data_IF_955733995865
#
_entry.id   IF_955733995865
#
_cell.length_a   1.000
_cell.length_b   1.000
_cell.length_c   1.000
_cell.angle_alpha   90.00
_cell.angle_beta   90.00
_cell.angle_gamma   90.00
#
_symmetry.space_group_name_H-M   'P 1'
#
loop_
_entity.id
_entity.type
_entity.pdbx_description
1 polymer ?
#
# COMPACT_ATOMS: atom_id res chain seq x y z
N UNK A 1 -29.00 -2.61 53.40
CA UNK A 1 -29.47 -3.72 52.32
C UNK A 1 -28.39 -3.93 51.21
N UNK A 2 -27.80 -5.10 51.50
CA UNK A 2 -27.09 -5.67 50.01
C UNK A 2 -27.96 -6.06 49.22
N UNK A 3 -27.56 -5.80 47.89
CA UNK A 3 -28.46 -7.48 47.34
C UNK A 3 -27.02 -8.02 46.37
N UNK A 4 -26.77 -9.64 47.28
CA UNK A 4 -25.98 -10.18 46.63
C UNK A 4 -26.84 -11.13 45.59
N UNK A 5 -25.46 -11.54 44.39
CA UNK A 5 -25.94 -12.44 43.63
C UNK A 5 -27.18 -13.32 43.37
N UNK A 6 -26.90 -13.57 41.81
CA UNK A 6 -26.82 -14.52 41.30
C UNK A 6 -27.28 -14.81 39.57
N UNK A 7 -26.43 -14.75 38.50
CA UNK A 7 -26.52 -16.26 37.38
C UNK A 7 -25.96 -15.89 36.56
N UNK A 8 -24.76 -16.61 35.86
CA UNK A 8 -24.89 -17.01 34.68
C UNK A 8 -25.25 -16.84 33.54
N UNK A 9 -24.71 -16.11 32.90
CA UNK A 9 -24.11 -16.05 30.94
C UNK A 9 -22.98 -15.93 30.67
N UNK A 10 -22.25 -16.78 30.23
CA UNK A 10 -21.54 -16.79 29.36
C UNK A 10 -21.52 -16.01 27.93
N UNK A 11 -21.48 -14.70 27.48
CA UNK A 11 -20.94 -14.35 26.48
C UNK A 11 -20.05 -13.23 26.05
N UNK A 12 -18.63 -14.29 26.21
CA UNK A 12 -17.35 -13.14 25.31
C UNK A 12 -17.82 -12.73 24.01
N UNK A 13 -18.85 -11.72 24.16
CA UNK A 13 -18.65 -10.86 23.09
C UNK A 13 -17.75 -10.01 22.01
N UNK A 14 -16.83 -10.68 21.16
CA UNK A 14 -15.27 -10.27 20.93
C UNK A 14 -15.74 -8.80 20.17
N UNK A 15 -14.88 -7.87 20.24
CA UNK A 15 -15.01 -6.49 20.76
C UNK A 15 -14.51 -6.56 19.16
N UNK A 16 -15.41 -5.47 18.60
CA UNK A 16 -14.89 -5.27 17.17
C UNK A 16 -13.28 -4.73 16.90
N UNK A 17 -12.51 -5.78 16.60
CA UNK A 17 -11.08 -5.84 16.38
C UNK A 17 -10.33 -6.28 17.36
N UNK A 18 -10.87 -7.40 17.93
CA UNK A 18 -9.80 -8.74 18.33
C UNK A 18 -9.69 -9.34 17.63
N UNK A 19 -8.14 -9.66 16.94
CA UNK A 19 -7.64 -10.60 16.27
C UNK A 19 -7.07 -11.38 16.86
N UNK A 20 -7.59 -11.99 18.18
CA UNK A 20 -6.87 -12.76 19.12
C UNK A 20 -7.52 -14.03 18.55
N UNK A 21 -6.87 -14.74 18.03
CA UNK A 21 -6.09 -16.64 17.65
C UNK A 21 -6.88 -16.92 16.32
N UNK A 22 -7.68 -16.41 15.62
CA UNK A 22 -8.19 -16.49 14.01
C UNK A 22 -7.62 -17.24 13.20
N UNK A 23 -6.12 -16.67 13.02
CA UNK A 23 -5.27 -16.55 12.28
C UNK A 23 -4.00 -17.76 12.35
N UNK A 24 -4.15 -19.02 12.38
CA UNK A 24 -2.57 -19.69 12.49
C UNK A 24 -2.44 -20.00 11.26
N UNK A 25 -1.05 -20.19 11.54
CA UNK A 25 -0.05 -19.79 10.23
C UNK A 25 -0.27 -21.17 9.69
N UNK A 26 -0.58 -21.63 8.70
CA UNK A 26 -0.96 -22.33 7.91
C UNK A 26 0.12 -22.70 7.31
N UNK A 27 0.56 -24.31 6.79
CA UNK A 27 2.21 -24.96 5.83
C UNK A 27 1.95 -24.15 4.27
N UNK A 28 0.38 -24.07 4.25
CA UNK A 28 0.25 -23.05 2.93
C UNK A 28 0.93 -21.49 3.15
N UNK A 29 0.45 -20.98 4.14
CA UNK A 29 1.50 -19.65 4.12
C UNK A 29 2.91 -20.05 4.08
N UNK A 30 3.42 -20.92 5.46
CA UNK A 30 5.17 -20.81 5.31
C UNK A 30 5.71 -21.29 4.00
N UNK A 31 4.95 -22.18 3.07
CA UNK A 31 4.98 -22.35 1.72
C UNK A 31 5.15 -21.13 0.75
N UNK A 32 3.80 -20.16 1.03
CA UNK A 32 4.21 -18.91 -0.09
C UNK A 32 5.12 -18.09 0.35
N UNK A 33 6.01 -17.50 1.79
CA UNK A 33 6.68 -17.38 2.25
C UNK A 33 8.34 -17.50 1.77
N UNK A 34 8.22 -18.95 1.71
CA UNK A 34 9.77 -19.74 0.91
C UNK A 34 9.63 -19.39 -0.46
N UNK A 35 8.72 -19.30 -1.16
CA UNK A 35 8.95 -18.75 -2.67
C UNK A 35 9.30 -17.56 -2.81
N UNK A 36 8.35 -16.77 -2.10
CA UNK A 36 8.63 -15.56 -2.37
C UNK A 36 10.15 -14.83 -1.60
N UNK A 37 10.69 -16.07 -0.84
CA UNK A 37 12.18 -15.53 -0.23
C UNK A 37 12.81 -15.97 -1.62
N UNK A 38 12.76 -17.19 -2.49
CA UNK A 38 13.36 -17.56 -3.14
C UNK A 38 13.36 -16.93 -4.82
N UNK A 39 11.91 -16.26 -5.11
CA UNK A 39 11.89 -15.41 -5.92
C UNK A 39 12.71 -14.01 -5.30
N UNK A 40 13.01 -13.50 -4.45
CA UNK A 40 13.55 -12.37 -4.36
C UNK A 40 15.37 -12.74 -4.22
N UNK A 41 15.81 -13.76 -3.83
CA UNK A 41 17.21 -13.97 -3.73
C UNK A 41 17.25 -14.20 -5.24
N UNK A 42 16.42 -14.54 -6.47
CA UNK A 42 16.56 -14.57 -7.50
C UNK A 42 16.79 -13.30 -8.01
N UNK A 43 15.93 -12.25 -7.64
CA UNK A 43 16.22 -10.82 -7.89
C UNK A 43 17.19 -9.70 -7.63
N UNK A 44 17.44 -10.37 -6.23
CA UNK A 44 19.07 -9.31 -6.12
C UNK A 44 19.94 -9.97 -6.81
N UNK A 45 20.01 -11.40 -6.94
CA UNK A 45 21.05 -11.72 -7.75
C UNK A 45 21.13 -11.08 -9.15
N UNK A 46 20.27 -11.00 -9.84
CA UNK A 46 20.12 -10.45 -10.99
C UNK A 46 20.33 -9.09 -10.50
N UNK A 47 20.37 -8.24 -9.84
CA UNK A 47 21.20 -6.64 -10.06
C UNK A 47 19.63 -5.87 -9.40
N UNK A 48 18.59 -6.45 -9.25
CA UNK A 48 17.14 -6.03 -8.07
C UNK A 48 17.60 -4.99 -7.11
N UNK A 49 17.12 -3.80 -6.99
CA UNK A 49 17.70 -3.25 -5.15
C UNK A 49 15.90 -3.55 -4.34
N UNK A 50 16.07 -3.23 -3.07
CA UNK A 50 14.94 -2.87 -2.24
C UNK A 50 14.83 -1.66 -2.58
N UNK A 51 13.39 -1.14 -2.79
CA UNK A 51 13.17 0.10 -2.72
C UNK A 51 12.89 1.06 -1.43
N UNK A 52 13.48 1.56 -0.62
CA UNK A 52 13.25 2.43 0.26
C UNK A 52 12.24 3.33 -0.12
N UNK A 53 11.04 3.40 0.06
CA UNK A 53 10.19 4.62 -0.08
C UNK A 53 9.74 4.99 1.15
N UNK A 54 9.74 6.31 1.17
CA UNK A 54 8.79 6.89 1.81
C UNK A 54 7.50 7.37 1.35
N UNK A 55 6.44 7.92 2.02
CA UNK A 55 5.23 8.64 2.10
C UNK A 55 5.40 9.56 0.98
N UNK A 56 4.97 9.48 -0.55
CA UNK A 56 4.47 10.80 -1.62
C UNK A 56 4.88 10.35 -2.32
N UNK A 57 5.17 11.28 -3.43
CA UNK A 57 5.17 10.78 -4.58
C UNK A 57 7.09 9.85 -5.05
N UNK A 58 6.35 9.44 -6.26
CA UNK A 58 7.73 8.00 -6.14
C UNK A 58 8.64 9.00 -6.88
N UNK A 59 9.99 8.70 -7.32
CA UNK A 59 11.12 9.58 -7.53
C UNK A 59 10.98 9.27 -8.86
N UNK A 60 11.83 10.47 -9.60
CA UNK A 60 11.41 10.74 -11.28
C UNK A 60 12.24 10.24 -11.88
N UNK A 61 12.83 8.94 -11.51
CA UNK A 61 13.46 7.72 -12.42
C UNK A 61 12.40 7.14 -12.71
N UNK A 62 11.22 7.01 -12.08
CA UNK A 62 10.23 6.19 -12.24
C UNK A 62 9.58 6.99 -14.22
N UNK A 63 10.41 7.74 -14.58
CA UNK A 63 9.81 8.46 -16.01
C UNK A 63 8.79 8.66 -16.02
N UNK A 64 8.21 9.27 -14.90
CA UNK A 64 6.51 9.95 -14.88
C UNK A 64 6.98 11.55 -14.76
N UNK A 65 5.63 12.25 -15.18
CA UNK A 65 6.14 13.74 -15.03
C UNK A 65 4.65 13.83 -14.32
N UNK A 66 4.72 14.68 -12.95
CA UNK A 66 3.12 14.57 -12.15
C UNK A 66 2.77 15.77 -12.76
N UNK A 67 0.95 16.00 -12.72
CA UNK A 67 0.63 17.29 -13.38
C UNK A 67 -0.46 17.84 -12.22
N UNK A 68 -0.13 18.97 -11.86
CA UNK A 68 -0.70 19.62 -10.49
C UNK A 68 -1.59 20.81 -11.30
N UNK A 69 -2.35 21.63 -11.09
CA UNK A 69 -3.15 22.99 -11.08
C UNK A 69 -3.19 23.08 -9.28
N UNK A 70 -2.50 24.32 -9.41
CA UNK A 70 -2.03 25.07 -8.09
C UNK A 70 -3.33 26.27 -7.82
N UNK A 71 -4.03 26.25 -8.80
CA UNK A 71 -5.33 26.94 -8.85
C UNK A 71 -6.65 26.57 -8.67
N UNK A 72 -6.55 25.34 -8.09
CA UNK A 72 -7.61 24.58 -7.69
C UNK A 72 -7.13 23.61 -6.17
N UNK A 73 -8.27 24.24 -5.38
CA UNK A 73 -8.25 23.40 -3.99
C UNK A 73 -8.91 22.25 -3.37
N UNK A 74 -7.83 21.10 -3.89
CA UNK A 74 -9.08 19.53 -4.00
C UNK A 74 -8.11 18.73 -3.78
N UNK A 75 -8.70 18.04 -3.27
CA UNK A 75 -7.86 16.82 -2.91
C UNK A 75 -8.14 15.33 -2.71
N UNK A 76 -7.42 14.36 -2.78
CA UNK A 76 -7.97 13.23 -3.01
C UNK A 76 -7.14 12.56 -1.62
N UNK A 77 -7.57 11.99 -0.29
CA UNK A 77 -7.28 11.52 0.82
C UNK A 77 -7.36 10.03 1.09
N UNK A 78 -6.18 9.46 0.98
CA UNK A 78 -5.83 7.99 1.43
C UNK A 78 -5.87 7.38 2.58
N UNK A 79 -6.18 6.88 3.29
CA UNK A 79 -5.94 6.02 4.27
C UNK A 79 -5.60 4.59 4.22
N UNK A 80 -4.50 4.34 4.86
CA UNK A 80 -3.32 2.63 4.77
C UNK A 80 -3.65 2.28 5.81
N UNK A 81 -4.16 1.06 5.98
CA UNK A 81 -4.29 0.55 7.42
C UNK A 81 -2.90 -0.22 8.05
N UNK A 82 -3.11 -1.24 8.88
CA UNK A 82 -1.78 -1.56 9.16
C UNK A 82 -1.74 -2.84 8.36
N UNK A 83 -0.28 -3.02 8.00
CA UNK A 83 0.08 -4.36 7.35
C UNK A 83 0.25 -4.70 6.07
N UNK A 84 0.01 -3.53 5.10
CA UNK A 84 0.90 -3.64 3.88
C UNK A 84 1.29 -2.24 3.41
N UNK A 85 2.35 -1.89 2.83
CA UNK A 85 2.09 -0.39 2.05
C UNK A 85 1.65 -0.64 0.72
N UNK A 86 1.03 0.70 0.24
CA UNK A 86 0.24 0.94 -1.13
C UNK A 86 0.92 1.92 -2.16
N UNK A 87 0.86 1.32 -3.28
CA UNK A 87 1.33 2.21 -4.76
C UNK A 87 0.49 2.62 -5.58
N UNK A 88 -0.30 3.71 -5.31
CA UNK A 88 -1.05 4.51 -5.88
C UNK A 88 -0.87 5.31 -7.57
N UNK A 89 -1.78 4.73 -8.22
CA UNK A 89 -1.68 5.82 -9.98
C UNK A 89 -2.50 6.25 -9.77
N UNK A 90 -2.75 7.76 -10.13
CA UNK A 90 -4.01 8.15 -10.22
C UNK A 90 -4.00 8.61 -12.05
N UNK A 91 -4.85 8.08 -12.92
CA UNK A 91 -4.56 7.56 -14.18
C UNK A 91 -5.94 8.70 -15.25
N UNK A 92 -5.69 9.34 -15.82
CA UNK A 92 -6.69 10.22 -16.40
C UNK A 92 -7.27 9.57 -17.33
N UNK A 93 -8.24 9.42 -17.54
CA UNK A 93 -9.39 8.36 -18.02
C UNK A 93 -9.03 8.79 -20.21
N UNK A 94 -9.11 10.04 -20.22
CA UNK A 94 -9.17 10.67 -21.99
C UNK A 94 -7.55 10.28 -22.28
N UNK A 95 -6.80 10.83 -21.54
CA UNK A 95 -5.54 10.35 -22.28
C UNK A 95 -4.72 9.23 -21.32
N UNK A 96 -5.17 7.78 -20.81
CA UNK A 96 -4.98 7.01 -20.16
C UNK A 96 -3.16 7.10 -19.65
N UNK A 97 -2.74 8.20 -19.13
CA UNK A 97 -1.86 8.72 -18.40
C UNK A 97 -1.79 9.11 -17.11
N UNK A 98 -0.95 8.46 -16.11
CA UNK A 98 -0.74 9.11 -15.08
C UNK A 98 -0.02 9.74 -14.56
N UNK A 99 -0.72 10.92 -13.83
CA UNK A 99 -1.06 12.06 -13.29
C UNK A 99 -0.48 12.42 -12.19
N UNK A 100 -0.06 11.47 -11.10
CA UNK A 100 0.21 11.12 -10.21
C UNK A 100 0.55 9.71 -9.81
N UNK A 101 1.88 9.36 -9.32
CA UNK A 101 2.17 8.10 -8.62
C UNK A 101 2.87 8.04 -7.15
N UNK A 102 2.30 7.51 -6.38
CA UNK A 102 2.23 8.18 -4.75
C UNK A 102 2.91 6.72 -4.38
N UNK A 103 3.55 6.72 -3.37
CA UNK A 103 4.07 5.62 -2.44
C UNK A 103 3.68 5.50 -0.97
N UNK A 104 2.66 4.81 -0.36
CA UNK A 104 2.20 4.91 0.84
C UNK A 104 2.41 3.95 1.59
N UNK A 105 2.78 4.36 2.91
CA UNK A 105 3.33 3.37 4.12
C UNK A 105 2.95 2.63 4.86
N UNK A 106 2.21 1.35 5.25
CA UNK A 106 1.72 1.20 6.00
C UNK A 106 1.22 1.94 7.30
N UNK A 107 0.12 1.79 7.74
CA UNK A 107 -0.34 2.51 9.00
C UNK A 107 -0.22 4.34 8.42
N UNK A 108 -0.36 5.19 7.56
CA UNK A 108 0.35 6.35 7.23
C UNK A 108 -1.12 6.80 6.15
N UNK A 109 -1.47 8.06 6.60
CA UNK A 109 -2.23 8.73 5.74
C UNK A 109 -1.98 9.83 4.46
N UNK A 110 -2.08 10.09 3.58
CA UNK A 110 -1.45 10.64 1.98
C UNK A 110 -2.71 11.76 1.47
N UNK A 111 -2.34 12.68 1.44
CA UNK A 111 -2.96 13.73 0.70
C UNK A 111 -2.84 13.85 -0.95
N UNK A 112 -2.99 13.37 -2.34
CA UNK A 112 -3.26 13.61 -3.45
C UNK A 112 -3.94 15.26 -3.26
N UNK A 113 -2.93 16.25 -3.49
CA UNK A 113 -3.59 17.76 -3.64
C UNK A 113 -3.66 18.51 -5.20
N UNK A 114 -4.02 19.55 -5.25
CA UNK A 114 -4.07 20.16 -6.83
C UNK A 114 -4.78 19.23 -7.78
N UNK A 115 -5.47 18.55 -7.98
CA UNK A 115 -5.84 17.44 -9.27
C UNK A 115 -6.31 18.40 -9.83
N UNK A 116 -5.59 18.03 -10.99
CA UNK A 116 -6.48 19.19 -12.17
C UNK A 116 -7.78 18.41 -12.83
N UNK A 117 -8.81 19.50 -13.02
CA UNK A 117 -10.25 18.96 -13.26
C UNK A 117 -10.34 17.98 -14.48
N UNK A 118 -11.28 16.88 -14.84
CA UNK A 118 -11.07 15.42 -15.49
C UNK A 118 -11.55 14.67 -14.57
N UNK A 119 -11.09 13.71 -15.57
CA UNK A 119 -12.41 12.27 -14.90
C UNK A 119 -10.56 11.49 -14.67
N UNK A 120 -10.90 10.63 -13.47
CA UNK A 120 -9.47 9.99 -13.21
C UNK A 120 -10.13 8.26 -13.00
N UNK A 121 -9.44 7.67 -12.93
CA UNK A 121 -9.43 5.99 -12.14
C UNK A 121 -7.93 5.58 -11.09
N UNK A 122 -7.99 5.07 -10.28
CA UNK A 122 -6.67 4.38 -9.86
C UNK A 122 -6.60 2.88 -10.13
N UNK A 123 -5.42 2.84 -9.75
CA UNK A 123 -4.41 1.46 -10.21
C UNK A 123 -3.77 1.60 -9.03
N UNK A 124 -3.85 0.35 -8.00
CA UNK A 124 -3.53 0.35 -6.91
C UNK A 124 -2.35 -1.06 -6.67
N UNK A 125 -1.56 -1.25 -6.12
CA UNK A 125 -1.25 -1.95 -6.08
C UNK A 125 -0.78 -2.28 -4.49
N UNK A 126 -0.69 -3.37 -3.90
CA UNK A 126 -0.15 -3.87 -2.69
C UNK A 126 0.64 -4.29 -2.10
N UNK A 127 1.82 -4.25 -1.30
CA UNK A 127 3.11 -5.24 -0.82
C UNK A 127 3.74 -4.36 0.07
N UNK A 128 4.72 -5.65 0.84
CA UNK A 128 5.75 -4.72 1.68
C UNK A 128 7.18 -4.69 0.74
N UNK A 129 7.37 -5.88 -0.01
CA UNK A 129 9.38 -5.76 -0.61
C UNK A 129 8.31 -5.08 -1.88
N UNK A 130 9.02 -3.53 -1.94
CA UNK A 130 8.78 -3.05 -3.26
C UNK A 130 10.41 -3.37 -3.71
N UNK A 131 10.73 -3.54 -5.02
CA UNK A 131 12.06 -4.08 -5.49
C UNK A 131 12.11 -3.31 -6.69
N UNK A 132 13.25 -2.40 -7.14
CA UNK A 132 13.37 -1.72 -8.02
C UNK A 132 14.51 -2.49 -8.86
N UNK A 133 14.57 -1.99 -10.51
CA UNK A 133 16.01 -1.90 -10.99
C UNK A 133 16.35 -0.99 -11.60
N UNK A 134 17.38 -0.70 -11.34
CA UNK A 134 17.74 0.98 -11.94
C UNK A 134 18.79 0.72 -13.36
N UNK A 135 18.42 0.99 -14.46
CA UNK A 135 18.58 0.41 -15.76
C UNK A 135 18.53 2.05 -16.41
N UNK A 136 19.98 2.70 -17.21
CA UNK A 136 20.23 4.12 -17.64
C UNK A 136 19.15 5.36 -16.74
N UNK A 137 19.48 5.26 -15.50
CA UNK A 137 19.41 6.15 -14.25
C UNK A 137 17.03 5.92 -14.64
N UNK A 138 16.79 4.98 -15.16
CA UNK A 138 15.28 4.89 -14.88
C UNK A 138 15.16 3.81 -14.37
N UNK A 139 14.32 3.88 -13.22
CA UNK A 139 13.47 3.08 -12.06
C UNK A 139 12.54 1.82 -12.84
N UNK A 140 12.49 0.18 -13.02
CA UNK A 140 11.78 -0.44 -13.08
C UNK A 140 11.26 -1.05 -12.11
N UNK A 141 9.99 -1.17 -11.49
CA UNK A 141 9.21 -1.50 -10.57
C UNK A 141 9.14 -2.80 -11.08
N UNK A 142 9.43 -3.94 -10.00
CA UNK A 142 9.61 -5.28 -10.48
C UNK A 142 7.60 -4.99 -9.82
N UNK A 143 6.56 -5.86 -10.22
CA UNK A 143 5.19 -6.35 -10.40
C UNK A 143 5.09 -7.84 -9.92
#
# INVERSE_FOLDING_TARGET
MSCESTTSSNFNNPNNGDLNNSFKETDSQKLAEMKESKIKDSLLRAGWIEAEMGNGSMPSCYNFKPKQNKSIDNYLEIHVGGGTDVVVKLINIDTEKAIRYVFINSSSTYKIEHIPQGRYYLKIAYGKNWISKIENNQCWPFY
#
